data_IF_402530599595
#
_entry.id   IF_402530599595
#
_cell.length_a   1.000
_cell.length_b   1.000
_cell.length_c   1.000
_cell.angle_alpha   90.00
_cell.angle_beta   90.00
_cell.angle_gamma   90.00
#
_symmetry.space_group_name_H-M   'P 1'
#
loop_
_entity.id
_entity.type
_entity.pdbx_description
1 polymer ?
#
# COMPACT_ATOMS: atom_id res chain seq x y z
N UNK A 1 32.97 -25.81 -1.02
CA UNK A 1 31.71 -26.15 -1.04
C UNK A 1 30.35 -26.63 -0.41
N UNK A 2 30.27 -25.53 0.49
CA UNK A 2 29.52 -26.09 1.79
C UNK A 2 28.04 -25.39 1.51
N UNK A 3 27.29 -24.37 0.53
CA UNK A 3 25.79 -24.02 0.04
C UNK A 3 25.26 -24.95 -0.30
N UNK A 4 25.25 -26.40 -0.84
CA UNK A 4 24.88 -26.92 -1.46
C UNK A 4 23.77 -27.62 -0.68
N UNK A 5 24.37 -28.21 0.40
CA UNK A 5 24.38 -29.42 2.00
C UNK A 5 23.49 -28.68 2.98
N UNK A 6 22.88 -26.97 3.11
CA UNK A 6 22.06 -26.30 3.76
C UNK A 6 20.52 -26.35 2.95
N UNK A 7 20.47 -27.08 2.20
CA UNK A 7 19.13 -26.74 1.48
C UNK A 7 18.07 -27.94 2.12
N UNK A 8 18.57 -28.54 3.25
CA UNK A 8 17.99 -29.82 3.66
C UNK A 8 17.31 -29.47 4.92
N UNK A 9 15.77 -29.35 5.05
CA UNK A 9 14.69 -29.85 6.22
C UNK A 9 14.81 -28.66 7.32
N UNK A 10 14.64 -27.96 6.88
CA UNK A 10 13.20 -26.63 7.72
C UNK A 10 11.93 -27.67 7.18
N UNK A 11 11.15 -27.59 7.60
CA UNK A 11 9.64 -28.55 7.21
C UNK A 11 8.73 -27.32 7.43
N UNK A 12 8.98 -26.49 8.11
CA UNK A 12 8.07 -25.30 8.66
C UNK A 12 8.08 -24.22 7.24
N UNK A 13 9.01 -24.10 6.50
CA UNK A 13 8.89 -23.33 5.22
C UNK A 13 7.69 -23.82 4.40
N UNK A 14 7.71 -25.01 3.95
CA UNK A 14 6.65 -25.93 3.05
C UNK A 14 5.36 -25.91 3.66
N UNK A 15 5.27 -25.65 5.22
CA UNK A 15 4.30 -25.39 5.46
C UNK A 15 3.33 -23.89 5.43
N UNK A 16 4.10 -22.72 6.07
CA UNK A 16 4.36 -21.47 5.64
C UNK A 16 3.89 -21.21 4.47
N UNK A 17 4.57 -21.57 3.21
CA UNK A 17 4.32 -21.17 1.83
C UNK A 17 2.41 -22.31 1.68
N UNK A 18 1.85 -23.02 2.00
CA UNK A 18 0.92 -23.48 1.61
C UNK A 18 -0.25 -22.57 2.61
N UNK A 19 0.33 -22.56 3.90
CA UNK A 19 -0.66 -20.97 4.62
C UNK A 19 -0.82 -20.00 4.14
N UNK A 20 0.27 -19.37 3.15
CA UNK A 20 0.08 -18.31 1.96
C UNK A 20 -0.36 -18.54 1.34
N UNK A 21 -0.18 -19.47 0.32
CA UNK A 21 -1.06 -19.50 -1.10
C UNK A 21 -2.45 -19.88 -0.68
N UNK A 22 -3.09 -20.43 0.44
CA UNK A 22 -4.15 -20.38 1.17
C UNK A 22 -4.80 -18.58 1.39
N UNK A 23 -3.78 -18.14 2.01
CA UNK A 23 -4.35 -16.69 2.77
C UNK A 23 -4.89 -15.66 1.38
N UNK A 24 -4.00 -15.97 0.13
CA UNK A 24 -3.77 -15.29 -0.80
C UNK A 24 -5.29 -15.61 -1.43
N UNK A 25 -5.69 -17.06 -1.73
CA UNK A 25 -6.71 -17.48 -2.73
C UNK A 25 -8.02 -17.07 -1.67
N UNK A 26 -8.17 -17.07 -0.15
CA UNK A 26 -8.87 -16.50 0.52
C UNK A 26 -8.74 -14.91 0.39
N UNK A 27 -7.98 -14.44 -0.38
CA UNK A 27 -7.96 -12.68 -0.62
C UNK A 27 -7.58 -11.83 0.95
N UNK A 28 -6.95 -12.25 1.77
CA UNK A 28 -6.72 -12.18 3.14
C UNK A 28 -5.61 -10.71 3.01
N UNK A 29 -4.69 -10.73 2.13
CA UNK A 29 -3.69 -10.23 1.54
C UNK A 29 -3.97 -8.68 0.96
N UNK A 30 -4.34 -8.07 1.21
CA UNK A 30 -4.73 -6.46 0.72
C UNK A 30 -3.38 -5.66 0.23
N UNK A 31 -1.95 -5.29 0.79
CA UNK A 31 -1.52 -4.62 1.04
C UNK A 31 -1.40 -3.70 1.78
N UNK A 32 -0.61 -2.61 1.67
CA UNK A 32 -0.66 -1.43 2.76
C UNK A 32 -2.03 -0.85 2.39
N UNK A 33 -2.69 -0.84 2.97
CA UNK A 33 -4.06 0.56 2.28
C UNK A 33 -4.16 1.86 3.67
N UNK A 34 -4.42 2.51 2.43
CA UNK A 34 -4.22 3.76 2.60
C UNK A 34 -4.71 4.44 3.72
N UNK A 35 -4.17 5.78 4.25
CA UNK A 35 -4.68 6.14 5.09
C UNK A 35 -6.12 7.45 4.90
N UNK A 36 -7.09 6.87 5.43
CA UNK A 36 -8.91 7.58 4.83
C UNK A 36 -8.65 8.96 5.35
N UNK A 37 -8.00 9.29 6.75
CA UNK A 37 -7.76 10.96 6.82
C UNK A 37 -6.99 11.93 6.14
N UNK A 38 -6.06 11.33 5.56
CA UNK A 38 -5.51 11.96 4.73
C UNK A 38 -5.96 12.01 3.37
N UNK A 39 -6.69 10.62 2.71
CA UNK A 39 -7.80 11.18 1.75
C UNK A 39 -8.79 12.17 1.88
N UNK A 40 -9.28 12.47 2.52
CA UNK A 40 -10.15 13.35 3.31
C UNK A 40 -9.84 14.49 3.20
N UNK A 41 -8.70 14.81 3.97
CA UNK A 41 -7.66 16.23 4.08
C UNK A 41 -7.52 16.60 2.54
N UNK A 42 -6.86 15.69 1.49
CA UNK A 42 -6.80 16.07 -0.29
C UNK A 42 -7.75 16.39 -0.42
N UNK A 43 -8.79 15.94 -0.06
CA UNK A 43 -10.40 15.50 -0.80
C UNK A 43 -10.64 17.12 -0.39
N UNK A 44 -10.74 17.64 0.88
CA UNK A 44 -11.16 19.29 1.42
C UNK A 44 -10.02 20.34 0.54
N UNK A 45 -8.93 20.29 0.54
CA UNK A 45 -7.80 20.97 0.16
C UNK A 45 -8.00 21.57 -1.28
N UNK A 46 -8.47 20.21 -2.05
CA UNK A 46 -8.60 20.23 -3.57
C UNK A 46 -9.63 20.90 -4.14
N UNK A 47 -11.11 20.19 -3.75
CA UNK A 47 -12.17 20.62 -4.27
C UNK A 47 -12.86 21.51 -3.37
N UNK A 48 -12.80 22.47 -2.09
CA UNK A 48 -13.36 22.82 -1.25
C UNK A 48 -11.95 24.36 -1.77
N UNK A 49 -11.25 24.07 -1.26
CA UNK A 49 -10.06 24.96 -1.28
C UNK A 49 -9.32 25.53 -2.76
N UNK A 50 -9.62 24.81 -3.82
CA UNK A 50 -8.89 24.91 -5.22
C UNK A 50 -7.50 24.88 -4.99
N UNK A 51 -6.66 24.55 -3.89
CA UNK A 51 -5.42 24.60 -3.27
C UNK A 51 -4.70 23.83 -4.58
N UNK A 52 -3.19 24.52 -5.17
CA UNK A 52 -2.60 23.85 -6.01
C UNK A 52 -2.11 22.15 -5.74
N UNK A 53 -1.49 21.50 -6.40
CA UNK A 53 -0.67 20.26 -5.77
C UNK A 53 0.01 20.05 -5.02
N UNK A 54 1.13 21.21 -5.16
CA UNK A 54 2.11 21.26 -4.55
C UNK A 54 1.73 22.28 -3.01
N UNK A 55 1.00 23.05 -2.65
CA UNK A 55 0.18 23.28 -1.35
C UNK A 55 -0.54 22.73 -0.54
N UNK A 56 -1.21 21.78 -1.60
CA UNK A 56 -1.80 20.48 -0.44
C UNK A 56 -1.13 19.47 -0.20
N UNK A 57 -0.08 19.12 -0.94
CA UNK A 57 1.06 17.80 -0.55
C UNK A 57 1.82 18.60 0.43
N UNK A 58 2.15 19.76 0.90
CA UNK A 58 2.89 20.69 1.94
C UNK A 58 2.10 20.67 3.15
N UNK A 59 0.38 20.86 3.30
CA UNK A 59 -0.33 21.21 4.31
C UNK A 59 -0.59 19.64 4.70
N UNK A 60 -0.93 18.59 3.59
CA UNK A 60 -1.03 17.46 3.94
C UNK A 60 0.06 16.53 4.66
N UNK A 61 1.47 16.68 4.59
CA UNK A 61 2.73 16.24 4.72
C UNK A 61 2.80 15.04 3.72
N UNK A 62 2.34 15.12 2.15
CA UNK A 62 2.30 13.74 1.71
C UNK A 62 3.60 14.46 0.34
N UNK A 63 3.75 13.04 -0.39
CA UNK A 63 3.94 13.77 -1.70
C UNK A 63 3.09 13.92 -2.76
N UNK A 64 4.00 14.71 -3.78
CA UNK A 64 2.52 15.44 -4.75
C UNK A 64 2.08 14.57 -5.45
N UNK A 65 2.85 12.91 -5.41
CA UNK A 65 2.43 11.94 -6.14
C UNK A 65 1.11 11.39 -5.44
N UNK A 66 1.29 11.13 -4.15
CA UNK A 66 0.08 10.66 -3.27
C UNK A 66 -1.23 11.48 -3.83
N UNK A 67 -1.14 12.69 -3.71
CA UNK A 67 -1.84 13.57 -4.21
C UNK A 67 -2.74 13.10 -5.21
N UNK A 68 -2.01 13.33 -6.20
CA UNK A 68 -2.35 12.65 -7.38
C UNK A 68 -2.91 11.35 -7.60
N UNK A 69 -2.12 10.59 -7.38
CA UNK A 69 -2.79 8.80 -7.02
C UNK A 69 -4.36 8.99 -6.41
N UNK A 70 -4.70 9.64 -5.57
CA UNK A 70 -5.76 9.99 -4.69
C UNK A 70 -6.81 10.74 -5.39
N UNK A 71 -6.19 11.57 -6.28
CA UNK A 71 -7.22 12.50 -7.11
C UNK A 71 -7.94 11.37 -7.88
N UNK A 72 -7.03 10.60 -8.47
CA UNK A 72 -7.20 10.13 -9.79
C UNK A 72 -8.21 8.51 -9.76
N UNK A 73 -7.89 7.88 -8.43
CA UNK A 73 -8.95 7.26 -8.08
C UNK A 73 -9.96 7.18 -7.31
N UNK A 74 -10.06 8.87 -7.04
CA UNK A 74 -11.77 9.23 -6.87
C UNK A 74 -12.77 9.37 -8.64
N UNK A 75 -11.60 9.54 -9.81
CA UNK A 75 -12.16 9.72 -10.69
C UNK A 75 -12.93 8.40 -11.89
N UNK A 76 -12.15 6.85 -11.13
CA UNK A 76 -12.52 6.05 -12.01
C UNK A 76 -13.75 5.46 -11.04
#
# INVERSE_FOLDING_TARGET
MLAATARKNDESGCRQAKDISKAEAEGKYQGRMGDAQTHVLIHILRLIHRKSLRETARLAGVSNMTVIRVCNKENE
#
